data_IF_590823168048
#
_entry.id   IF_590823168048
#
_cell.length_a   1.000
_cell.length_b   1.000
_cell.length_c   1.000
_cell.angle_alpha   90.00
_cell.angle_beta   90.00
_cell.angle_gamma   90.00
#
_symmetry.space_group_name_H-M   'P 1'
#
loop_
_entity.id
_entity.type
_entity.pdbx_description
1 polymer ?
#
# COMPACT_ATOMS: atom_id res chain seq x y z
N UNK A 1 27.16 -22.94 -1.71
CA UNK A 1 26.74 -21.93 -2.16
C UNK A 1 27.05 -20.87 -1.11
N UNK A 2 27.84 -20.01 -1.50
CA UNK A 2 28.40 -19.09 -0.77
C UNK A 2 28.02 -17.51 -0.66
N UNK A 3 27.73 -16.73 0.26
CA UNK A 3 27.57 -15.78 0.23
C UNK A 3 28.27 -14.62 -0.98
N UNK A 4 29.06 -14.84 -1.39
CA UNK A 4 29.46 -14.53 -3.04
C UNK A 4 28.72 -14.34 -3.56
N UNK A 5 28.44 -16.05 -4.40
CA UNK A 5 27.22 -16.51 -4.91
C UNK A 5 25.63 -15.56 -4.88
N UNK A 6 25.62 -15.57 -3.70
CA UNK A 6 24.38 -14.91 -3.65
C UNK A 6 24.48 -13.37 -3.56
N UNK A 7 25.42 -12.65 -3.47
CA UNK A 7 25.44 -11.08 -3.40
C UNK A 7 25.90 -10.72 -5.44
N UNK A 8 26.62 -11.56 -5.73
CA UNK A 8 26.61 -11.70 -7.49
C UNK A 8 25.14 -11.79 -8.13
N UNK A 9 24.42 -12.75 -7.46
CA UNK A 9 22.84 -12.69 -7.63
C UNK A 9 22.42 -11.82 -7.92
N UNK A 10 22.04 -10.99 -6.83
CA UNK A 10 21.25 -9.64 -6.41
C UNK A 10 22.07 -8.43 -6.76
N UNK A 11 22.93 -8.59 -7.38
CA UNK A 11 23.86 -7.66 -8.22
C UNK A 11 23.18 -7.65 -9.91
N UNK A 12 23.06 -8.85 -10.07
CA UNK A 12 23.37 -8.70 -11.49
C UNK A 12 21.42 -8.34 -11.37
N UNK A 13 20.73 -9.50 -10.66
CA UNK A 13 18.94 -8.64 -10.63
C UNK A 13 18.92 -7.34 -10.61
N UNK A 14 19.74 -6.92 -9.76
CA UNK A 14 19.30 -4.92 -9.47
C UNK A 14 19.64 -4.58 -10.93
N UNK A 15 20.80 -5.10 -11.84
CA UNK A 15 21.19 -4.16 -12.58
C UNK A 15 19.99 -4.38 -14.27
N UNK A 16 19.24 -5.43 -14.19
CA UNK A 16 18.46 -6.02 -14.70
C UNK A 16 16.95 -5.43 -14.57
N UNK A 17 16.45 -5.10 -13.38
CA UNK A 17 15.27 -4.51 -12.86
C UNK A 17 16.04 -2.64 -13.20
N UNK A 18 16.90 -2.01 -13.07
CA UNK A 18 17.40 -0.85 -13.44
C UNK A 18 16.95 -0.40 -14.64
N UNK A 19 17.99 -1.64 -15.70
CA UNK A 19 17.94 -1.06 -17.15
C UNK A 19 16.36 -1.45 -17.51
N UNK A 20 15.25 -1.76 -16.52
CA UNK A 20 14.31 -2.32 -17.44
C UNK A 20 13.57 -1.01 -17.07
N UNK A 21 13.31 -0.66 -15.96
CA UNK A 21 12.78 0.67 -14.87
C UNK A 21 13.44 2.09 -15.71
N UNK A 22 14.18 1.96 -16.57
CA UNK A 22 14.53 3.02 -17.24
C UNK A 22 14.47 2.92 -18.84
N UNK A 23 14.12 2.00 -19.54
CA UNK A 23 13.96 1.98 -20.26
C UNK A 23 12.47 1.60 -21.22
N UNK A 24 11.96 0.73 -20.08
CA UNK A 24 10.25 0.70 -20.44
C UNK A 24 9.56 1.41 -19.54
N UNK A 25 9.97 1.40 -18.55
CA UNK A 25 8.55 1.74 -17.32
C UNK A 25 8.94 3.62 -16.82
N UNK A 26 10.10 4.36 -16.87
CA UNK A 26 10.38 5.51 -16.84
C UNK A 26 9.50 6.37 -17.83
N UNK A 27 8.79 7.49 -17.51
CA UNK A 27 7.98 8.68 -18.18
C UNK A 27 7.11 7.79 -19.14
N UNK A 28 6.74 6.34 -19.14
CA UNK A 28 5.87 5.69 -19.78
C UNK A 28 4.17 6.50 -19.41
N UNK A 29 3.08 5.61 -19.82
CA UNK A 29 2.21 6.48 -19.59
C UNK A 29 1.60 5.77 -17.84
N UNK A 30 2.15 4.74 -18.16
CA UNK A 30 1.62 3.91 -16.89
C UNK A 30 2.60 4.66 -15.94
N UNK A 31 3.64 4.83 -15.92
CA UNK A 31 4.60 5.69 -14.67
C UNK A 31 3.66 6.77 -14.35
N UNK A 32 3.21 7.81 -15.66
CA UNK A 32 2.75 8.77 -14.99
C UNK A 32 1.58 9.10 -14.35
N UNK A 33 0.60 8.00 -14.35
CA UNK A 33 -0.81 7.32 -14.21
C UNK A 33 0.12 7.02 -12.73
N UNK A 34 0.91 6.45 -12.19
CA UNK A 34 1.47 6.31 -10.74
C UNK A 34 1.89 7.91 -10.00
N UNK A 35 2.31 8.19 -10.88
CA UNK A 35 2.82 9.61 -10.15
C UNK A 35 1.26 10.37 -9.96
N UNK A 36 0.23 10.58 -11.03
CA UNK A 36 -0.77 11.19 -10.58
C UNK A 36 -1.41 10.90 -10.16
N UNK A 37 -1.75 9.19 -9.71
CA UNK A 37 -2.93 8.76 -8.83
C UNK A 37 -1.95 8.73 -7.70
N UNK A 38 -0.99 8.61 -7.06
CA UNK A 38 -0.38 9.17 -5.35
C UNK A 38 -0.72 10.27 -5.17
N UNK A 39 0.26 11.35 -5.79
CA UNK A 39 -0.54 12.77 -5.88
C UNK A 39 -1.81 13.14 -5.40
N UNK A 40 -2.86 12.44 -6.19
CA UNK A 40 -3.83 12.91 -6.21
C UNK A 40 -4.50 12.66 -4.66
N UNK A 41 -4.07 11.11 -4.42
CA UNK A 41 -4.19 10.71 -2.94
C UNK A 41 -3.91 11.20 -2.09
N UNK A 42 -2.62 11.37 -2.38
CA UNK A 42 -1.84 12.97 -1.24
C UNK A 42 -2.52 14.08 -1.00
N UNK A 43 -3.23 15.02 -1.92
CA UNK A 43 -4.01 16.02 -2.09
C UNK A 43 -5.23 16.14 -1.39
N UNK A 44 -6.13 14.69 -1.63
CA UNK A 44 -7.27 14.41 -1.10
C UNK A 44 -6.58 14.05 0.38
N UNK A 45 -5.80 13.82 0.81
CA UNK A 45 -5.43 13.18 2.41
C UNK A 45 -5.27 15.07 3.23
N UNK A 46 -4.58 15.63 2.48
CA UNK A 46 -4.04 17.03 3.21
C UNK A 46 -5.40 17.48 3.34
N UNK A 47 -6.12 17.71 2.00
CA UNK A 47 -7.55 18.53 1.69
C UNK A 47 -8.83 18.26 3.11
N UNK A 48 -8.98 16.65 3.03
CA UNK A 48 -9.78 15.88 4.13
C UNK A 48 -9.12 15.54 5.60
N UNK A 49 -8.05 15.82 5.91
CA UNK A 49 -7.59 15.81 7.05
C UNK A 49 -7.92 16.66 8.24
N UNK A 50 -8.62 16.04 9.32
CA UNK A 50 -8.38 16.72 10.34
C UNK A 50 -7.54 17.32 11.04
N UNK A 51 -7.28 18.63 11.30
CA UNK A 51 -6.29 19.62 11.82
C UNK A 51 -6.31 19.13 12.95
N UNK A 52 -7.15 19.13 13.64
CA UNK A 52 -7.66 18.70 15.47
C UNK A 52 -7.36 17.28 15.92
N UNK A 53 -7.21 16.24 15.06
CA UNK A 53 -6.40 15.06 15.05
C UNK A 53 -5.03 15.32 14.18
N UNK A 54 -4.68 16.13 14.04
CA UNK A 54 -3.25 15.75 12.64
C UNK A 54 -2.40 14.76 13.08
N UNK A 55 -1.92 14.95 14.38
CA UNK A 55 -0.68 13.99 14.90
C UNK A 55 -1.31 12.35 14.56
N UNK A 56 -2.34 11.99 14.92
CA UNK A 56 -3.16 11.26 14.77
C UNK A 56 -3.34 9.98 13.71
N UNK A 57 -3.51 11.44 12.95
CA UNK A 57 -4.10 10.68 11.24
C UNK A 57 -2.64 10.99 10.75
N UNK A 58 -1.86 11.96 10.54
CA UNK A 58 -0.15 11.34 10.26
C UNK A 58 0.34 10.75 10.92
N UNK A 59 0.37 9.40 12.15
CA UNK A 59 0.61 8.75 12.50
C UNK A 59 0.30 7.54 11.88
N UNK A 60 -1.19 7.54 11.80
CA UNK A 60 -2.02 6.36 10.69
C UNK A 60 -1.85 6.41 9.61
N UNK A 61 -1.34 7.27 9.15
CA UNK A 61 -0.72 7.24 7.61
C UNK A 61 0.22 6.66 7.24
N UNK A 62 1.33 6.80 8.35
CA UNK A 62 2.52 6.57 8.33
C UNK A 62 3.13 5.09 8.73
N UNK A 63 2.11 4.68 9.59
CA UNK A 63 1.45 3.58 10.25
C UNK A 63 1.08 2.60 9.12
N UNK A 64 0.31 2.79 8.49
CA UNK A 64 -0.43 2.03 7.49
C UNK A 64 0.68 2.14 5.87
N UNK A 65 0.75 2.77 5.59
CA UNK A 65 2.07 2.79 4.69
C UNK A 65 3.26 1.51 4.56
N UNK A 66 3.68 2.00 6.56
CA UNK A 66 4.84 1.12 6.88
C UNK A 66 4.15 -0.56 6.66
N UNK A 67 2.71 -0.59 7.52
CA UNK A 67 2.37 -1.94 7.33
C UNK A 67 2.07 -2.73 5.88
N UNK A 68 1.66 -2.00 5.12
CA UNK A 68 1.30 -2.02 3.56
C UNK A 68 2.51 -2.84 2.97
N UNK A 69 3.44 -1.60 3.18
CA UNK A 69 4.82 -1.83 2.55
C UNK A 69 5.34 -3.04 2.84
N UNK A 70 5.44 -3.41 4.21
CA UNK A 70 5.95 -4.56 4.80
C UNK A 70 5.25 -6.10 4.11
N UNK A 71 3.68 -6.02 4.00
CA UNK A 71 2.88 -7.03 3.36
C UNK A 71 3.42 -7.30 1.74
N UNK A 72 3.38 -6.06 1.23
CA UNK A 72 4.24 -6.31 -0.34
C UNK A 72 5.75 -6.87 -0.59
N UNK A 73 6.41 -6.38 0.30
CA UNK A 73 7.84 -7.13 0.26
C UNK A 73 7.54 -8.35 0.78
N UNK A 74 6.51 -8.60 1.76
CA UNK A 74 6.54 -10.33 1.61
C UNK A 74 5.93 -11.05 0.97
N UNK A 75 4.98 -10.79 0.14
CA UNK A 75 4.65 -11.30 -1.12
C UNK A 75 5.08 -10.83 -2.35
N UNK A 76 5.94 -10.16 -2.62
CA UNK A 76 7.10 -10.31 -3.77
C UNK A 76 7.74 -10.73 -3.26
N UNK A 77 8.53 -11.06 -2.15
CA UNK A 77 9.75 -12.45 -1.93
C UNK A 77 9.27 -13.51 -2.21
N UNK A 78 8.10 -13.75 -2.00
CA UNK A 78 7.40 -15.55 -1.80
C UNK A 78 6.76 -15.47 -3.46
N UNK A 79 7.29 -14.62 -4.29
CA UNK A 79 6.41 -14.64 -5.58
C UNK A 79 4.80 -14.56 -5.92
N UNK A 80 4.02 -14.45 -5.04
CA UNK A 80 2.70 -14.14 -4.36
C UNK A 80 2.23 -13.63 -5.64
N UNK A 81 2.73 -12.10 -6.11
CA UNK A 81 2.19 -11.35 -6.93
C UNK A 81 3.62 -10.45 -7.71
N UNK A 82 3.65 -9.33 -8.52
CA UNK A 82 4.66 -8.55 -9.02
C UNK A 82 3.87 -7.48 -9.31
N UNK A 83 4.83 -6.05 -9.34
CA UNK A 83 4.14 -4.83 -10.18
C UNK A 83 4.71 -4.48 -11.55
N UNK A 84 5.10 -4.35 -12.70
CA UNK A 84 5.41 -4.22 -13.99
C UNK A 84 5.99 -2.49 -13.90
N UNK A 85 5.02 -1.95 -13.44
CA UNK A 85 5.21 -0.52 -13.30
C UNK A 85 5.40 0.07 -11.92
N UNK A 86 6.60 0.53 -12.02
CA UNK A 86 7.05 1.32 -10.25
C UNK A 86 7.48 3.04 -10.68
N UNK A 87 6.88 3.72 -9.62
CA UNK A 87 7.44 5.16 -9.63
C UNK A 87 8.99 5.02 -9.45
N UNK A 88 9.48 4.52 -8.47
CA UNK A 88 10.89 3.87 -8.19
C UNK A 88 11.36 2.99 -7.95
N UNK A 89 12.88 2.17 -9.62
CA UNK A 89 12.44 0.93 -9.70
C UNK A 89 13.31 0.06 -8.82
N UNK A 90 13.74 0.70 -7.77
CA UNK A 90 14.32 -0.15 -6.82
C UNK A 90 13.38 -0.62 -5.67
N UNK A 91 12.29 0.12 -5.72
CA UNK A 91 10.82 -0.09 -4.15
C UNK A 91 10.21 -0.51 -5.05
N UNK A 92 9.90 -1.88 -4.71
CA UNK A 92 8.43 -2.06 -5.46
C UNK A 92 6.99 -1.38 -4.65
N UNK A 93 7.28 -0.89 -3.58
CA UNK A 93 6.38 -0.69 -2.70
C UNK A 93 5.68 1.03 -3.07
N UNK A 94 6.42 1.61 -4.27
CA UNK A 94 6.21 2.60 -4.92
C UNK A 94 5.24 2.52 -5.97
N UNK A 95 4.25 1.78 -6.27
CA UNK A 95 3.51 1.28 -7.40
C UNK A 95 1.78 2.16 -6.81
N UNK A 96 1.20 2.27 -7.78
CA UNK A 96 -0.18 2.88 -8.27
C UNK A 96 -0.63 3.03 -6.82
N UNK A 97 -0.84 1.77 -5.83
CA UNK A 97 -1.73 1.52 -5.18
C UNK A 97 -1.29 1.53 -3.80
N UNK A 98 -0.06 0.74 -3.54
CA UNK A 98 0.32 0.62 -1.97
C UNK A 98 1.10 2.21 -1.16
N UNK A 99 1.54 2.85 -2.02
CA UNK A 99 2.39 4.44 -1.56
C UNK A 99 1.70 5.50 -1.06
N UNK A 100 0.79 5.53 -1.74
CA UNK A 100 -0.27 6.65 -0.76
C UNK A 100 -2.02 6.05 -1.04
N UNK A 101 -2.46 5.49 -1.77
CA UNK A 101 -3.81 5.01 -2.74
C UNK A 101 -4.26 4.61 -1.11
N UNK A 102 -3.74 3.62 -0.63
CA UNK A 102 -4.28 2.42 0.24
C UNK A 102 -4.03 2.64 1.63
N UNK A 103 -2.70 3.66 1.70
CA UNK A 103 -2.54 3.94 3.01
C UNK A 103 -3.41 5.19 2.99
N UNK A 104 -3.45 6.06 2.67
CA UNK A 104 -4.40 7.38 2.52
C UNK A 104 -6.23 6.86 2.99
N UNK A 105 -6.52 5.52 2.38
CA UNK A 105 -7.67 5.15 2.71
C UNK A 105 -7.97 4.28 4.21
N UNK A 106 -7.05 3.78 4.65
CA UNK A 106 -7.14 3.59 5.97
C UNK A 106 -7.10 4.67 6.52
N UNK A 107 -6.14 5.59 6.53
CA UNK A 107 -6.44 6.53 7.63
C UNK A 107 -7.71 7.75 7.32
N UNK A 108 -7.52 7.72 6.14
CA UNK A 108 -9.72 8.55 6.58
C UNK A 108 -10.47 7.69 6.87
N UNK A 109 -10.42 6.18 6.88
CA UNK A 109 -11.48 5.46 7.41
C UNK A 109 -11.57 5.53 8.99
N UNK A 110 -10.18 5.53 9.15
CA UNK A 110 -9.79 5.46 10.66
C UNK A 110 -10.55 6.86 11.52
N UNK A 111 -9.99 7.76 10.40
CA UNK A 111 -10.36 9.51 10.57
C UNK A 111 -12.29 9.37 11.14
N UNK A 112 -12.84 9.06 9.95
CA UNK A 112 -14.24 9.17 9.58
C UNK A 112 -15.24 8.21 10.71
N UNK A 113 -14.53 6.88 10.48
CA UNK A 113 -15.44 5.96 11.54
C UNK A 113 -14.53 5.32 12.41
N UNK A 114 -15.06 6.24 13.68
CA UNK A 114 -14.04 6.56 14.95
C UNK A 114 -14.67 5.36 16.00
N UNK A 115 -16.12 4.39 15.65
CA UNK A 115 -16.81 3.67 16.48
C UNK A 115 -16.17 2.26 15.86
N UNK A 116 -16.01 1.05 16.40
CA UNK A 116 -16.08 -0.27 16.10
C UNK A 116 -16.74 -0.62 14.83
N UNK A 117 -17.87 -0.76 15.42
CA UNK A 117 -19.16 -1.26 14.36
C UNK A 117 -19.23 -0.51 13.19
N UNK A 118 -19.19 0.93 13.08
CA UNK A 118 -19.00 1.80 11.36
C UNK A 118 -17.72 1.69 11.32
N UNK A 119 -16.39 0.96 11.61
CA UNK A 119 -15.54 1.08 11.23
C UNK A 119 -15.20 -0.37 10.66
N UNK A 120 -15.72 -1.25 11.24
CA UNK A 120 -15.73 -2.73 10.72
C UNK A 120 -16.42 -2.77 8.90
N UNK A 121 -17.75 -1.84 9.05
CA UNK A 121 -18.75 -2.21 8.16
C UNK A 121 -18.16 -1.03 6.82
N UNK A 122 -17.48 -0.37 6.92
CA UNK A 122 -16.67 0.65 6.14
C UNK A 122 -15.74 -0.33 5.27
N UNK A 123 -14.76 -0.85 6.39
CA UNK A 123 -13.76 -1.66 6.00
C UNK A 123 -13.79 -2.88 5.28
N UNK A 124 -14.95 -3.87 5.47
CA UNK A 124 -15.16 -4.62 4.90
C UNK A 124 -15.82 -3.80 3.50
N UNK A 125 -16.24 -3.35 3.12
CA UNK A 125 -16.95 -2.87 1.87
C UNK A 125 -15.90 -2.37 1.02
N UNK A 126 -14.62 -1.54 1.79
CA UNK A 126 -13.94 -0.90 1.02
C UNK A 126 -13.06 -2.37 0.64
N UNK A 127 -12.65 -3.08 1.61
CA UNK A 127 -11.22 -4.15 1.24
C UNK A 127 -12.59 -5.14 0.21
N UNK A 128 -13.69 -5.14 0.17
CA UNK A 128 -14.04 -5.97 -0.65
C UNK A 128 -14.16 -5.10 -2.19
N UNK A 129 -14.74 -3.91 -2.07
CA UNK A 129 -14.50 -2.66 -3.88
C UNK A 129 -12.74 -2.79 -4.09
N UNK A 130 -11.76 -3.30 -3.17
CA UNK A 130 -10.46 -3.24 -3.92
C UNK A 130 -10.35 -4.51 -4.25
N UNK A 131 -10.54 -5.46 -3.07
CA UNK A 131 -10.28 -6.59 -3.84
C UNK A 131 -10.70 -7.60 -4.87
N UNK A 132 -12.53 -7.36 -5.02
CA UNK A 132 -12.70 -7.67 -6.19
C UNK A 132 -13.10 -6.83 -7.46
N UNK A 133 -13.34 -5.44 -7.11
CA UNK A 133 -13.37 -4.64 -8.35
C UNK A 133 -11.91 -3.62 -8.70
N UNK A 134 -11.59 -3.14 -7.79
CA UNK A 134 -10.36 -2.35 -8.21
C UNK A 134 -8.64 -3.47 -8.80
N UNK A 135 -8.91 -4.72 -7.47
CA UNK A 135 -7.78 -5.53 -8.18
C UNK A 135 -7.79 -6.23 -9.65
N UNK A 136 -8.82 -6.40 -10.23
CA UNK A 136 -8.63 -6.77 -11.30
C UNK A 136 -9.15 -5.85 -12.69
N UNK A 137 -9.38 -4.83 -11.97
CA UNK A 137 -9.01 -3.35 -13.13
C UNK A 137 -7.87 -3.26 -13.52
N UNK A 138 -6.59 -3.41 -12.03
CA UNK A 138 -5.04 -3.23 -11.99
C UNK A 138 -4.43 -4.48 -13.04
N UNK A 139 -4.98 -5.43 -12.57
CA UNK A 139 -4.65 -6.63 -13.21
C UNK A 139 -4.80 -6.41 -14.75
N UNK A 140 -6.19 -5.75 -15.12
CA UNK A 140 -6.60 -5.54 -16.68
C UNK A 140 -5.74 -4.67 -17.23
N UNK A 141 -4.84 -3.68 -16.81
CA UNK A 141 -4.07 -2.73 -17.10
C UNK A 141 -2.94 -2.84 -16.94
N UNK A 142 -2.61 -4.32 -16.76
CA UNK A 142 -1.17 -4.34 -16.00
C UNK A 142 -0.52 -3.41 -15.25
N UNK A 143 -1.06 -3.24 -14.21
CA UNK A 143 -0.23 -2.01 -13.02
C UNK A 143 0.36 -3.17 -12.02
N UNK A 144 -0.60 -4.92 -12.13
CA UNK A 144 -0.03 -5.56 -11.53
C UNK A 144 -0.31 -6.93 -11.71
N UNK A 145 0.72 -8.54 -11.92
CA UNK A 145 0.57 -9.22 -12.08
C UNK A 145 -0.23 -10.47 -11.10
N UNK A 146 -0.92 -10.94 -10.76
CA UNK A 146 -1.06 -12.39 -10.07
C UNK A 146 -0.48 -13.59 -10.84
N UNK A 147 0.68 -14.62 -9.30
CA UNK A 147 1.04 -15.12 -9.98
C UNK A 147 0.37 -16.86 -9.00
N UNK A 148 0.75 -16.53 -7.54
CA UNK A 148 -0.09 -17.07 -6.42
C UNK A 148 -1.49 -16.91 -5.96
N UNK A 149 -1.83 -16.02 -6.06
CA UNK A 149 -2.64 -14.92 -5.45
C UNK A 149 -3.82 -14.80 -6.79
N UNK A 150 -5.07 -14.28 -4.98
CA UNK A 150 -6.46 -14.43 -6.22
C UNK A 150 -7.17 -13.17 -5.29
N UNK A 151 -8.36 -12.61 -5.86
CA UNK A 151 -9.07 -11.56 -5.40
C UNK A 151 -9.81 -11.67 -3.92
N UNK A 152 -9.68 -13.10 -3.60
CA UNK A 152 -10.69 -12.96 -1.95
C UNK A 152 -9.19 -13.22 -1.39
N UNK A 153 -8.27 -13.54 -1.75
CA UNK A 153 -6.87 -13.19 -0.63
C UNK A 153 -6.59 -11.99 -0.08
N UNK A 154 -6.57 -10.57 -1.74
CA UNK A 154 -6.56 -9.53 -1.51
C UNK A 154 -7.66 -8.62 -0.37
N UNK A 155 -8.75 -9.59 -0.43
CA UNK A 155 -9.97 -9.07 0.20
C UNK A 155 -9.63 -8.93 2.04
N UNK A 156 -9.45 -10.17 1.88
CA UNK A 156 -8.72 -11.31 3.20
C UNK A 156 -7.88 -10.08 4.20
N UNK A 157 -6.79 -9.84 3.05
CA UNK A 157 -5.31 -9.26 3.40
C UNK A 157 -5.87 -7.95 3.89
N UNK A 158 -6.43 -7.49 3.19
CA UNK A 158 -6.54 -5.90 3.43
C UNK A 158 -7.98 -5.49 4.49
N UNK A 159 -8.31 -6.77 4.88
CA UNK A 159 -9.37 -6.32 5.63
C UNK A 159 -8.91 -6.53 7.21
N UNK A 160 -7.56 -7.47 7.34
CA UNK A 160 -6.92 -7.83 8.19
C UNK A 160 -6.05 -6.24 8.55
N UNK A 161 -5.54 -5.90 7.74
CA UNK A 161 -4.33 -5.13 7.62
C UNK A 161 -5.16 -3.74 8.14
N UNK A 162 -6.24 -3.45 7.60
CA UNK A 162 -7.33 -2.88 8.59
C UNK A 162 -7.28 -2.74 9.75
N UNK A 163 -8.05 -4.02 10.41
CA UNK A 163 -7.81 -4.64 11.97
C UNK A 163 -6.59 -4.41 12.66
N UNK A 164 -5.12 -4.24 12.21
CA UNK A 164 -4.85 -4.34 12.94
C UNK A 164 -4.40 -2.84 12.84
N UNK A 165 -4.10 -1.96 11.95
CA UNK A 165 -4.16 -0.52 11.83
C UNK A 165 -5.09 0.65 12.96
N UNK A 166 -6.16 -0.24 12.92
CA UNK A 166 -7.23 -0.16 14.10
C UNK A 166 -7.24 0.20 15.01
N UNK A 167 -6.69 -1.48 15.26
CA UNK A 167 -6.35 -1.93 16.88
C UNK A 167 -5.39 -0.93 17.36
N UNK A 168 -3.86 -0.63 16.47
CA UNK A 168 -2.32 -0.25 16.79
C UNK A 168 -3.15 1.23 17.08
N UNK A 169 -3.90 1.99 16.32
CA UNK A 169 -3.83 3.29 16.20
C UNK A 169 -4.85 3.63 17.35
N UNK A 170 -5.97 2.93 18.08
CA UNK A 170 -7.08 3.32 19.10
C UNK A 170 -5.61 3.33 20.43
N UNK A 171 -4.86 1.70 20.57
CA UNK A 171 -4.15 1.59 21.55
C UNK A 171 -3.21 2.69 22.00
N UNK A 172 -2.62 3.55 21.09
CA UNK A 172 -1.75 4.70 21.28
C UNK A 172 -2.67 5.85 21.73
N UNK A 173 -4.05 5.94 20.80
CA UNK A 173 -4.47 7.28 21.33
C UNK A 173 -5.42 7.00 22.73
N UNK A 174 -4.99 5.56 23.14
CA UNK A 174 -5.93 5.52 24.54
C UNK A 174 -5.04 5.97 25.57
N UNK A 175 -3.51 5.88 25.35
CA UNK A 175 -2.35 6.22 26.28
C UNK A 175 -1.77 7.72 26.12
N UNK A 176 -2.35 8.39 24.81
CA UNK A 176 -1.94 9.52 24.69
C UNK A 176 -2.85 10.46 25.99
N UNK A 177 -3.75 9.88 25.93
CA UNK A 177 -4.90 11.16 26.71
C UNK A 177 -4.85 10.50 28.51
N UNK A 178 -4.23 9.16 28.67
CA UNK A 178 -3.50 9.61 30.38
C UNK A 178 -2.47 10.25 30.68
N UNK A 179 -1.58 10.51 29.74
CA UNK A 179 -0.59 11.86 30.05
C UNK A 179 -0.85 13.28 29.88
N UNK A 180 -2.03 12.88 29.39
CA UNK A 180 -2.34 14.75 29.53
C UNK A 180 -3.68 15.08 30.61
#
# INVERSE_FOLDING_TARGET
MTLHTVNEARHHLMQTEMAYWREDNLFSGHWWFIVIINLLFFLVFIVLIDRSRFIMSAFCLLFSFFLVALVNEVGNYFGYWSYPYQFIGFLESFNAVDFMTIPVVYALIYQYFTKWKAYLITLLLISALIGFVGMPIFVHFQFYELHHWNPFSSFVLLFIVGLVIKWVCDFIASHDRIIR
#
